data_IF_523264608079
#
_entry.id   IF_523264608079
#
_cell.length_a   1.000
_cell.length_b   1.000
_cell.length_c   1.000
_cell.angle_alpha   90.00
_cell.angle_beta   90.00
_cell.angle_gamma   90.00
#
_symmetry.space_group_name_H-M   'P 1'
#
loop_
_entity.id
_entity.type
_entity.pdbx_description
1 polymer ?
#
# COMPACT_ATOMS: atom_id res chain seq x y z
N UNK A 1 -16.74 -6.73 17.58
CA UNK A 1 -16.32 -7.16 16.01
C UNK A 1 -16.90 -5.72 15.04
N UNK A 2 -15.29 -5.17 14.53
CA UNK A 2 -15.89 -3.89 13.32
C UNK A 2 -15.25 -4.44 12.12
N UNK A 3 -16.13 -3.87 10.88
CA UNK A 3 -16.18 -4.12 9.44
C UNK A 3 -16.01 -2.75 9.20
N UNK A 4 -14.75 -3.16 8.26
CA UNK A 4 -13.88 -1.71 7.49
C UNK A 4 -13.98 -2.51 6.43
N UNK A 5 -13.67 -1.33 5.16
CA UNK A 5 -14.06 -1.47 3.78
C UNK A 5 -13.46 -0.42 3.24
N UNK A 6 -12.71 -0.85 1.50
CA UNK A 6 -11.74 -0.16 1.11
C UNK A 6 -11.88 -0.70 -0.32
N UNK A 7 -11.26 0.56 -1.26
CA UNK A 7 -10.66 0.21 -2.48
C UNK A 7 -9.28 0.82 -2.65
N UNK A 8 -7.83 -0.41 -3.25
CA UNK A 8 -6.81 -0.50 -3.18
C UNK A 8 -6.41 0.00 -4.65
N UNK A 9 -6.36 1.42 -5.23
CA UNK A 9 -5.44 1.62 -6.21
C UNK A 9 -4.75 1.12 -6.74
N UNK A 10 -4.59 0.65 -8.06
CA UNK A 10 -3.28 0.40 -8.38
C UNK A 10 -2.67 1.95 -9.04
N UNK A 11 -1.33 1.48 -9.56
CA UNK A 11 -0.76 2.47 -10.20
C UNK A 11 0.06 2.36 -11.46
N UNK A 12 0.77 3.49 -11.78
CA UNK A 12 1.44 3.22 -13.59
C UNK A 12 2.43 3.98 -13.30
N UNK A 13 4.05 3.80 -14.05
CA UNK A 13 5.13 4.40 -13.66
C UNK A 13 4.86 4.67 -15.41
N UNK A 14 4.56 6.23 -15.50
CA UNK A 14 4.51 7.13 -16.96
C UNK A 14 5.98 7.36 -17.55
N UNK A 15 6.94 7.51 -16.57
CA UNK A 15 8.04 7.66 -17.24
C UNK A 15 8.92 6.99 -15.93
N UNK A 16 10.11 6.26 -16.30
CA UNK A 16 10.74 5.79 -15.06
C UNK A 16 12.46 5.74 -15.64
N UNK A 17 13.22 6.59 -14.99
CA UNK A 17 14.87 6.39 -15.79
C UNK A 17 15.45 6.43 -14.03
N UNK A 18 16.78 5.30 -14.59
CA UNK A 18 17.83 4.21 -13.73
C UNK A 18 18.69 5.74 -13.90
N UNK A 19 18.98 6.56 -12.94
CA UNK A 19 19.82 7.56 -12.91
C UNK A 19 21.21 7.12 -12.42
N UNK A 20 21.41 6.16 -11.78
CA UNK A 20 22.52 5.16 -10.99
C UNK A 20 22.56 4.17 -10.35
N UNK A 21 23.65 3.45 -10.38
CA UNK A 21 23.76 2.63 -9.38
C UNK A 21 24.26 3.13 -7.63
N UNK A 22 23.45 2.46 -7.02
CA UNK A 22 23.60 3.32 -5.11
C UNK A 22 24.82 1.91 -4.68
N UNK A 23 25.11 2.49 -3.90
CA UNK A 23 26.49 1.49 -3.04
C UNK A 23 25.74 0.32 -2.37
N UNK A 24 24.60 0.90 -1.34
CA UNK A 24 23.33 -0.18 -0.89
C UNK A 24 22.94 -1.57 -2.10
N UNK A 25 23.16 -1.40 -2.93
CA UNK A 25 22.84 -2.33 -4.51
C UNK A 25 21.44 -1.96 -4.96
N UNK A 26 20.71 -0.95 -4.59
CA UNK A 26 19.86 -0.15 -5.15
C UNK A 26 20.16 0.34 -6.31
N UNK A 27 19.53 1.18 -7.08
CA UNK A 27 19.42 2.39 -8.48
C UNK A 27 18.83 3.60 -7.37
N UNK A 28 19.11 4.46 -7.97
CA UNK A 28 18.35 5.80 -7.94
C UNK A 28 17.72 6.08 -9.15
N UNK A 29 16.61 6.25 -9.01
CA UNK A 29 15.50 6.54 -9.92
C UNK A 29 14.75 7.91 -10.00
N UNK A 30 14.26 8.30 -10.85
CA UNK A 30 13.36 9.44 -11.35
C UNK A 30 12.43 8.59 -12.16
N UNK A 31 11.16 9.04 -11.24
CA UNK A 31 9.95 8.73 -12.13
C UNK A 31 8.75 9.59 -11.96
N UNK A 32 7.70 9.35 -12.92
CA UNK A 32 6.33 10.05 -12.72
C UNK A 32 5.39 8.47 -12.57
N UNK A 33 4.80 8.98 -11.60
CA UNK A 33 3.80 7.95 -10.54
C UNK A 33 2.71 8.20 -11.13
N UNK A 34 1.69 7.69 -11.57
CA UNK A 34 0.21 7.69 -11.69
C UNK A 34 -0.56 6.73 -11.48
N UNK A 35 -1.66 7.19 -10.01
CA UNK A 35 -2.43 6.54 -9.56
C UNK A 35 -3.55 6.35 -10.91
N UNK A 36 -4.26 5.09 -10.56
CA UNK A 36 -5.60 4.70 -11.67
C UNK A 36 -6.41 4.06 -11.19
N UNK A 37 -7.77 3.77 -11.53
CA UNK A 37 -9.19 3.30 -11.27
C UNK A 37 -8.96 1.82 -11.29
N UNK A 38 -8.43 0.82 -11.50
CA UNK A 38 -8.09 -0.11 -11.64
C UNK A 38 -7.90 -0.38 -9.83
N UNK A 39 -7.68 -1.40 -9.79
CA UNK A 39 -7.58 -2.15 -8.06
C UNK A 39 -8.11 -2.71 -7.27
N UNK A 40 -7.93 -3.11 -6.11
CA UNK A 40 -8.35 -4.48 -5.37
C UNK A 40 -9.45 -3.98 -4.35
N UNK A 41 -10.42 -4.66 -4.18
CA UNK A 41 -11.00 -4.57 -2.76
C UNK A 41 -10.82 -5.20 -2.01
N UNK A 42 -10.64 -4.41 -0.77
CA UNK A 42 -10.15 -4.86 0.53
C UNK A 42 -11.53 -4.80 1.61
N UNK A 43 -11.63 -5.55 2.31
CA UNK A 43 -12.55 -5.86 3.92
C UNK A 43 -11.37 -6.43 4.83
N UNK A 44 -11.71 -5.67 5.85
CA UNK A 44 -11.07 -5.80 7.31
C UNK A 44 -11.95 -5.50 8.40
N UNK A 45 -11.94 -7.42 9.37
CA UNK A 45 -12.37 -7.26 10.42
C UNK A 45 -11.63 -7.10 11.32
N UNK A 46 -12.22 -6.54 12.37
CA UNK A 46 -11.20 -6.24 13.79
C UNK A 46 -12.44 -7.16 15.14
N UNK A 47 -11.70 -7.38 16.24
CA UNK A 47 -11.88 -7.42 17.12
C UNK A 47 -12.57 -9.12 17.28
N UNK A 48 -12.51 -9.76 16.04
CA UNK A 48 -12.70 -10.99 15.72
C UNK A 48 -12.25 -11.96 16.68
N UNK A 49 -11.27 -11.97 17.85
CA UNK A 49 -11.41 -12.96 18.98
C UNK A 49 -10.50 -13.96 18.62
N UNK A 50 -10.25 -14.21 17.00
CA UNK A 50 -9.51 -15.35 16.91
C UNK A 50 -8.04 -14.52 15.91
N UNK A 51 -6.84 -15.67 16.19
CA UNK A 51 -5.93 -15.47 15.32
C UNK A 51 -6.14 -14.52 14.07
N UNK A 52 -4.90 -13.94 13.93
CA UNK A 52 -5.18 -13.23 12.13
C UNK A 52 -4.94 -13.85 11.53
N UNK A 53 -5.90 -13.66 10.20
CA UNK A 53 -5.79 -14.60 9.13
C UNK A 53 -6.14 -13.48 7.69
N UNK A 54 -5.77 -14.34 6.55
CA UNK A 54 -5.86 -13.46 5.46
C UNK A 54 -7.02 -14.56 4.68
N UNK A 55 -7.91 -14.04 3.84
CA UNK A 55 -8.41 -14.46 2.71
C UNK A 55 -8.18 -13.80 1.48
N UNK A 56 -7.96 -14.78 0.13
CA UNK A 56 -7.63 -14.15 -0.99
C UNK A 56 -8.33 -14.61 -2.15
N UNK A 57 -9.03 -14.07 -2.75
CA UNK A 57 -9.86 -14.48 -4.30
C UNK A 57 -8.95 -14.97 -5.14
N UNK A 58 -7.83 -15.18 -5.09
CA UNK A 58 -7.12 -16.26 -6.33
C UNK A 58 -5.71 -16.35 -4.57
N UNK A 59 -5.15 -17.69 -5.62
CA UNK A 59 -4.52 -18.40 -4.83
C UNK A 59 -2.64 -18.38 -5.39
N UNK A 60 -2.61 -16.80 -6.04
CA UNK A 60 -1.02 -16.68 -6.54
C UNK A 60 -0.39 -15.87 -5.69
N UNK A 61 -1.22 -15.58 -4.88
CA UNK A 61 -0.20 -14.70 -3.56
C UNK A 61 -0.45 -15.34 -2.26
N UNK A 62 0.61 -15.21 -1.65
CA UNK A 62 0.69 -16.00 -0.13
C UNK A 62 -0.59 -14.78 0.79
N UNK A 63 -0.75 -15.74 1.59
CA UNK A 63 -2.25 -15.25 2.74
C UNK A 63 -1.24 -15.52 3.96
N UNK A 64 -0.21 -15.19 4.55
CA UNK A 64 0.70 -15.40 5.59
C UNK A 64 1.07 -13.65 6.18
N UNK A 65 2.15 -13.95 6.66
CA UNK A 65 3.16 -12.83 7.50
C UNK A 65 4.10 -12.30 6.21
N UNK A 66 4.49 -12.70 5.02
CA UNK A 66 4.92 -11.99 4.12
C UNK A 66 3.54 -11.16 3.33
N UNK A 67 2.71 -11.14 3.25
CA UNK A 67 1.87 -10.40 2.39
C UNK A 67 1.75 -9.28 2.87
N UNK A 68 1.74 -8.45 1.95
CA UNK A 68 2.07 -6.57 2.37
C UNK A 68 0.66 -6.04 3.54
N UNK A 69 -0.15 -6.29 3.18
CA UNK A 69 -1.83 -6.25 4.15
C UNK A 69 -1.23 -6.85 5.55
N UNK A 70 -1.10 -7.61 5.60
CA UNK A 70 -0.45 -8.40 7.07
C UNK A 70 0.71 -8.07 7.43
N UNK A 71 1.74 -7.75 6.54
CA UNK A 71 2.70 -6.22 7.53
C UNK A 71 2.50 -5.50 7.69
N UNK A 72 1.55 -4.30 6.63
CA UNK A 72 1.06 -3.43 7.05
C UNK A 72 0.23 -3.44 8.74
N UNK A 73 -0.27 -4.27 8.41
CA UNK A 73 -0.96 -4.31 9.89
C UNK A 73 -0.41 -4.72 10.89
N UNK A 74 0.75 -5.43 10.98
CA UNK A 74 1.62 -5.64 12.10
C UNK A 74 2.36 -4.48 12.49
N UNK A 75 2.77 -3.51 11.50
CA UNK A 75 3.74 -2.63 11.41
C UNK A 75 2.82 -1.76 12.14
N UNK A 76 1.44 -1.42 11.67
CA UNK A 76 0.78 -0.15 12.40
C UNK A 76 0.45 -0.41 14.09
N UNK A 77 0.37 -2.11 14.12
CA UNK A 77 -0.45 -2.40 15.60
C UNK A 77 0.69 -2.30 16.46
N UNK A 78 1.89 -2.31 16.06
CA UNK A 78 2.89 -2.75 16.67
C UNK A 78 3.68 -1.14 16.97
N UNK A 79 3.42 -0.13 16.29
CA UNK A 79 3.75 1.07 16.17
C UNK A 79 3.20 2.30 17.40
N UNK A 80 1.38 1.58 17.23
CA UNK A 80 0.51 2.21 18.28
C UNK A 80 0.24 1.31 18.95
N UNK A 81 0.44 0.30 19.32
CA UNK A 81 0.10 -0.24 20.76
C UNK A 81 -1.04 -0.70 21.33
N UNK A 82 -1.97 -0.56 20.11
CA UNK A 82 -3.31 -1.02 20.44
C UNK A 82 -3.78 -2.31 20.04
N UNK A 83 -4.25 -3.29 21.00
CA UNK A 83 -4.78 -4.30 20.64
C UNK A 83 -5.92 -4.19 19.70
N UNK A 84 -5.99 -5.22 18.79
CA UNK A 84 -6.94 -4.98 17.55
C UNK A 84 -8.06 -5.88 18.21
N UNK A 85 -7.71 -6.97 19.10
CA UNK A 85 -8.46 -7.97 19.63
C UNK A 85 -8.73 -9.07 18.33
N UNK A 86 -7.80 -9.68 17.11
CA UNK A 86 -8.15 -10.01 16.43
C UNK A 86 -8.02 -9.55 14.84
N UNK A 87 -7.82 -10.17 14.15
CA UNK A 87 -7.83 -9.15 12.84
C UNK A 87 -8.18 -10.40 11.45
N UNK A 88 -8.96 -10.36 10.61
CA UNK A 88 -8.96 -11.15 9.45
C UNK A 88 -9.21 -10.13 7.88
N UNK A 89 -8.34 -9.95 6.76
CA UNK A 89 -8.19 -9.43 6.22
C UNK A 89 -8.77 -10.69 4.88
N UNK A 90 -10.19 -9.54 4.35
CA UNK A 90 -10.39 -10.45 2.72
C UNK A 90 -9.86 -9.46 1.62
N UNK A 91 -9.14 -9.69 0.61
CA UNK A 91 -8.82 -9.59 -0.11
C UNK A 91 -9.54 -9.81 -1.65
N UNK A 92 -10.18 -9.13 -2.49
CA UNK A 92 -10.57 -9.33 -3.70
C UNK A 92 -9.67 -8.63 -5.00
N UNK A 93 -8.71 -9.81 -5.80
CA UNK A 93 -7.50 -8.91 -6.61
C UNK A 93 -8.33 -9.16 -7.86
N UNK A 94 -8.27 -7.86 -8.52
CA UNK A 94 -8.34 -7.62 -9.68
C UNK A 94 -6.91 -6.86 -10.68
N UNK A 95 -5.99 -6.54 -9.77
CA UNK A 95 -4.98 -6.08 -10.33
C UNK A 95 -4.07 -7.22 -10.62
N UNK A 96 -3.88 -7.47 -11.61
CA UNK A 96 -3.09 -8.50 -11.92
C UNK A 96 -1.85 -8.66 -11.26
N UNK A 97 -0.96 -9.92 -10.86
CA UNK A 97 0.01 -9.98 -10.24
C UNK A 97 1.18 -10.01 -10.41
N UNK A 98 2.36 -9.50 -10.21
CA UNK A 98 3.86 -8.92 -11.11
C UNK A 98 3.17 -8.17 -12.42
N UNK A 99 2.81 -7.50 -12.27
CA UNK A 99 2.73 -6.70 -13.77
C UNK A 99 2.85 -5.04 -13.75
N UNK A 100 3.85 -4.86 -12.02
CA UNK A 100 4.59 -3.85 -12.35
C UNK A 100 3.52 -2.45 -11.63
N UNK A 101 2.43 -3.07 -11.63
CA UNK A 101 1.22 -1.86 -11.63
C UNK A 101 1.61 -1.74 -9.82
N UNK A 102 1.92 -2.14 -9.18
CA UNK A 102 1.91 -2.14 -7.37
C UNK A 102 0.55 -2.42 -6.50
N UNK A 103 -0.22 -3.34 -7.32
CA UNK A 103 -1.42 -4.28 -6.74
C UNK A 103 -1.26 -4.24 -4.80
N UNK A 104 0.49 -5.16 -5.00
CA UNK A 104 0.25 -5.65 -3.50
C UNK A 104 1.19 -4.20 -2.21
N UNK A 105 1.54 -3.56 -3.32
CA UNK A 105 1.98 -2.12 -2.36
C UNK A 105 0.80 -1.45 -2.21
N UNK A 106 -0.59 -1.05 -2.93
CA UNK A 106 -1.76 -0.49 -3.04
C UNK A 106 -2.39 -1.20 -1.83
N UNK A 107 -2.85 -2.29 -2.21
CA UNK A 107 -3.20 -2.95 -1.10
C UNK A 107 -2.82 -2.84 0.50
N UNK A 108 -1.03 -3.38 0.69
CA UNK A 108 -0.38 -2.77 2.13
C UNK A 108 -0.68 -1.18 2.56
N UNK A 109 -0.78 -0.49 1.42
CA UNK A 109 -1.52 0.97 1.61
C UNK A 109 -2.91 1.58 2.25
N UNK A 110 -3.61 0.31 1.29
CA UNK A 110 -4.96 0.58 1.73
C UNK A 110 -5.12 0.47 3.47
N UNK A 111 -4.66 -0.61 3.70
CA UNK A 111 -4.59 -1.38 5.35
C UNK A 111 -3.85 -0.17 6.13
N UNK A 112 -2.96 0.50 5.68
CA UNK A 112 -2.65 1.39 7.01
C UNK A 112 -3.39 2.80 6.93
N UNK A 113 -4.23 3.27 5.78
CA UNK A 113 -4.96 4.15 5.48
C UNK A 113 -6.30 4.16 6.52
N UNK A 114 -6.51 2.89 6.24
CA UNK A 114 -8.13 2.44 6.78
C UNK A 114 -7.81 2.28 8.11
N UNK A 115 -6.82 1.46 8.90
CA UNK A 115 -6.55 1.65 10.06
C UNK A 115 -6.30 3.19 10.96
N UNK A 116 -5.44 3.97 10.41
CA UNK A 116 -5.15 5.00 10.66
C UNK A 116 -6.44 6.07 10.69
N UNK A 117 -7.38 5.88 9.76
CA UNK A 117 -8.62 6.68 9.73
C UNK A 117 -9.46 5.98 10.90
N UNK A 118 -9.27 4.91 11.00
CA UNK A 118 -10.42 3.83 11.93
C UNK A 118 -10.27 4.61 13.29
N UNK A 119 -8.48 4.60 13.72
CA UNK A 119 -8.48 4.61 15.06
C UNK A 119 -8.41 6.07 15.16
N UNK A 120 -8.57 7.21 15.00
CA UNK A 120 -8.80 9.03 14.87
C UNK A 120 -7.07 9.33 14.83
N UNK A 121 -6.64 8.68 13.76
CA UNK A 121 -5.36 9.25 13.44
C UNK A 121 -4.11 8.93 14.72
N UNK A 122 -3.98 8.05 15.40
CA UNK A 122 -3.37 8.08 16.35
C UNK A 122 -1.96 7.90 16.47
N UNK A 123 -1.00 8.10 15.00
CA UNK A 123 0.21 8.21 14.88
C UNK A 123 0.00 9.88 13.77
N UNK A 124 0.98 10.22 13.50
CA UNK A 124 1.00 11.60 13.23
C UNK A 124 1.70 10.97 11.60
N UNK A 125 1.25 11.93 10.74
CA UNK A 125 1.07 11.25 9.15
C UNK A 125 2.67 10.95 8.69
N UNK A 126 3.83 11.58 9.36
CA UNK A 126 4.98 11.48 8.55
C UNK A 126 5.63 10.38 9.38
N UNK A 127 4.64 9.86 10.30
CA UNK A 127 4.94 8.14 10.70
C UNK A 127 4.31 7.10 9.79
N UNK A 128 3.30 7.87 9.73
CA UNK A 128 2.52 6.33 9.02
C UNK A 128 3.29 6.46 7.15
N UNK A 129 3.86 7.50 6.87
CA UNK A 129 4.77 7.15 5.77
C UNK A 129 6.19 6.32 6.33
N UNK A 130 6.38 6.58 7.43
CA UNK A 130 7.89 5.91 7.66
C UNK A 130 7.25 4.30 7.79
N UNK A 131 6.25 4.05 8.53
CA UNK A 131 5.54 2.53 8.19
C UNK A 131 5.07 1.99 6.84
N UNK A 132 4.66 2.95 5.88
CA UNK A 132 4.48 2.55 4.12
C UNK A 132 5.66 2.21 3.96
N UNK A 133 6.80 2.83 4.16
CA UNK A 133 7.99 3.10 3.53
C UNK A 133 8.82 1.65 4.23
N UNK A 134 8.29 0.94 5.19
CA UNK A 134 8.86 -0.50 5.88
C UNK A 134 8.14 -1.49 5.34
N UNK A 135 6.76 -1.28 4.62
CA UNK A 135 5.97 -1.98 4.61
C UNK A 135 6.13 -2.52 2.98
N UNK A 136 7.03 -1.35 2.22
CA UNK A 136 6.75 -1.75 0.54
C UNK A 136 7.31 -0.44 0.17
N UNK A 137 8.58 -0.35 -1.18
CA UNK A 137 9.32 0.58 -1.65
C UNK A 137 7.97 1.62 -2.09
N UNK A 138 6.68 0.70 -2.62
CA UNK A 138 5.61 2.01 -3.71
C UNK A 138 4.33 1.93 -2.82
N UNK A 139 4.89 1.80 -1.41
CA UNK A 139 3.49 1.69 -0.49
C UNK A 139 3.09 3.14 0.19
N UNK A 140 4.55 4.08 -0.24
CA UNK A 140 4.57 5.55 -0.07
C UNK A 140 3.80 6.08 -0.64
N UNK A 141 4.05 5.96 -2.26
CA UNK A 141 3.78 6.19 -3.15
C UNK A 141 1.84 6.05 -3.44
N UNK A 142 1.19 4.39 -2.92
CA UNK A 142 0.08 4.08 -3.10
C UNK A 142 -0.94 4.52 -2.08
N UNK A 143 0.04 5.23 -0.94
CA UNK A 143 -0.76 5.87 0.10
C UNK A 143 -0.55 7.38 0.03
N UNK A 144 0.40 7.83 -0.89
CA UNK A 144 0.00 9.16 -1.20
C UNK A 144 -1.29 9.60 -2.77
N UNK A 145 -1.64 8.80 -2.99
CA UNK A 145 -2.31 8.86 -4.65
C UNK A 145 -1.89 9.96 -5.33
N UNK A 146 -2.74 10.10 -6.46
CA UNK A 146 -2.51 10.71 -7.56
C UNK A 146 -1.46 11.02 -8.58
N UNK A 147 -0.95 11.85 -8.82
CA UNK A 147 0.39 12.32 -9.71
C UNK A 147 1.46 12.91 -8.82
N UNK A 148 2.96 11.83 -9.11
CA UNK A 148 3.81 11.84 -8.12
C UNK A 148 4.80 11.85 -9.06
N UNK A 149 6.14 12.75 -8.84
CA UNK A 149 7.23 12.74 -8.99
C UNK A 149 8.16 11.41 -7.83
N UNK A 150 8.73 10.15 -8.15
CA UNK A 150 9.19 9.88 -6.98
C UNK A 150 10.70 9.53 -7.33
N UNK A 151 11.77 10.03 -6.55
CA UNK A 151 13.42 10.12 -6.55
C UNK A 151 13.40 9.21 -5.47
N UNK A 152 14.99 8.95 -6.12
CA UNK A 152 15.51 7.67 -4.57
C UNK A 152 14.93 6.76 -4.97
N UNK A 153 14.78 5.91 -4.08
CA UNK A 153 14.49 4.11 -4.90
C UNK A 153 12.66 4.53 -4.61
N UNK A 154 12.32 5.18 -4.90
CA UNK A 154 10.93 5.54 -5.16
C UNK A 154 10.25 6.58 -3.84
N UNK A 155 10.75 6.42 -3.04
CA UNK A 155 10.21 6.72 -1.53
C UNK A 155 10.37 8.44 -1.53
N UNK A 156 10.76 9.26 -2.18
CA UNK A 156 10.88 10.74 -2.38
C UNK A 156 9.97 11.10 -2.73
N UNK A 157 8.89 11.34 -2.44
CA UNK A 157 7.75 12.21 -3.04
C UNK A 157 7.67 13.68 -3.58
N UNK A 158 7.22 13.82 -4.77
CA UNK A 158 7.03 15.03 -4.56
C UNK A 158 5.54 15.36 -5.31
N UNK A 159 4.33 15.95 -5.21
CA UNK A 159 2.94 15.68 -5.80
C UNK A 159 3.12 16.72 -6.90
N UNK A 160 2.72 16.17 -7.96
CA UNK A 160 2.46 16.98 -9.02
C UNK A 160 1.00 17.07 -9.78
N UNK A 161 0.53 18.34 -10.63
CA UNK A 161 -0.55 18.47 -10.49
C UNK A 161 -1.23 17.48 -11.18
N UNK A 162 -2.60 17.11 -10.76
CA UNK A 162 -3.55 15.54 -11.47
C UNK A 162 -3.81 15.98 -13.04
N UNK A 163 -3.49 14.84 -13.72
CA UNK A 163 -3.51 14.39 -15.12
C UNK A 163 -5.42 14.85 -15.84
N UNK A 164 -5.46 15.68 -16.53
CA UNK A 164 -6.87 15.47 -17.09
C UNK A 164 -7.50 13.98 -17.03
N UNK A 165 -8.33 13.54 -17.12
CA UNK A 165 -9.24 12.75 -17.30
C UNK A 165 -8.66 11.59 -18.80
N UNK A 166 -8.13 11.24 -18.33
CA UNK A 166 -7.67 9.83 -19.91
C UNK A 166 -7.71 8.62 -19.48
N UNK A 167 -8.05 7.74 -20.49
CA UNK A 167 -7.63 6.54 -20.28
C UNK A 167 -6.06 6.01 -20.73
N UNK A 168 -5.86 4.63 -20.28
CA UNK A 168 -4.50 4.32 -20.41
C UNK A 168 -4.82 3.01 -21.13
N UNK A 169 -4.17 2.76 -22.53
CA UNK A 169 -4.65 1.40 -22.96
C UNK A 169 -3.25 0.44 -23.14
#
# INVERSE_FOLDING_TARGET
MTRLSTFAHAKLNLTLDVLCRRPDGYHDLEMVMQEISLGDALELELGTGQPWRMECSTGEIPCDDTNLCIKAARLFFEKTEIDCGGLTVRLMKYTPSCAGMGGGSADGAAILRLLWEHYDHPISREDLFLLAEQTGSDVPFTLLGGTALARGKGQVLTRLPRLPSCYFV
#
